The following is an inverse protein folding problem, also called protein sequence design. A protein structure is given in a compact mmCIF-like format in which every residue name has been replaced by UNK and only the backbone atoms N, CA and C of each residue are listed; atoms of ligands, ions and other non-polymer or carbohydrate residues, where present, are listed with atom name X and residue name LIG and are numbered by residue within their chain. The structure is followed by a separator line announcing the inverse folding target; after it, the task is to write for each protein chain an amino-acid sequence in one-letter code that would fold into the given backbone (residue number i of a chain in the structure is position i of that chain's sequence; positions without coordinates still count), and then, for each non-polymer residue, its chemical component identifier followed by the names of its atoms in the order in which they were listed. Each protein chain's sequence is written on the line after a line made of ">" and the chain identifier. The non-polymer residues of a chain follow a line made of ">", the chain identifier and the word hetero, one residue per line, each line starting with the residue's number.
data_IF_724877909455
#
_entry.id   IF_724877909455
#
_cell.length_a   1.000
_cell.length_b   1.000
_cell.length_c   1.000
_cell.angle_alpha   90.00
_cell.angle_beta   90.00
_cell.angle_gamma   90.00
#
_symmetry.space_group_name_H-M   'P 1'
#
loop_
_entity.id
_entity.type
_entity.pdbx_description
1 polymer ?
#
# COMPACT_ATOMS: atom_id res chain seq x y z
N UNK A 1 -2.05 -7.55 -23.07
CA UNK A 1 -2.83 -7.13 -21.95
C UNK A 1 -2.65 -5.98 -21.29
N UNK A 2 -3.19 -4.61 -22.12
CA UNK A 2 -2.78 -3.49 -21.62
C UNK A 2 -3.47 -3.42 -19.97
N UNK A 3 -3.25 -3.56 -19.07
CA UNK A 3 -3.08 -3.35 -17.32
C UNK A 3 -3.82 -2.09 -17.62
N UNK A 4 -4.89 -1.88 -17.35
CA UNK A 4 -5.86 -0.67 -16.75
C UNK A 4 -5.12 0.19 -15.91
N UNK A 5 -4.71 1.05 -15.92
CA UNK A 5 -3.86 1.77 -15.04
C UNK A 5 -3.55 2.03 -13.50
N UNK A 6 -5.04 1.56 -13.15
CA UNK A 6 -5.73 1.29 -11.93
C UNK A 6 -5.32 0.01 -11.55
N UNK A 7 -5.18 -0.73 -11.76
CA UNK A 7 -5.02 -2.19 -12.21
C UNK A 7 -3.11 -2.28 -11.86
N UNK A 8 -2.45 -1.36 -12.90
CA UNK A 8 -0.96 -1.26 -12.41
C UNK A 8 -0.47 -0.25 -11.16
N UNK A 9 -1.30 0.63 -10.91
CA UNK A 9 -1.13 1.31 -9.33
C UNK A 9 -1.43 0.63 -8.21
N UNK A 10 -2.45 -0.33 -8.04
CA UNK A 10 -2.96 -1.38 -7.07
C UNK A 10 -1.24 -2.29 -7.04
N UNK A 11 -1.21 -2.94 -8.15
CA UNK A 11 0.38 -3.26 -7.63
C UNK A 11 1.50 -3.39 -7.06
N UNK A 12 1.37 -1.71 -7.85
CA UNK A 12 2.43 -1.29 -7.44
C UNK A 12 2.79 -0.75 -5.72
N UNK A 13 1.58 -0.39 -5.80
CA UNK A 13 0.88 -0.06 -4.39
C UNK A 13 1.24 -0.93 -2.49
N UNK A 14 0.64 -2.50 -3.35
CA UNK A 14 1.35 -3.68 -3.14
C UNK A 14 2.48 -3.86 -2.70
N UNK A 15 3.28 -4.00 -3.60
CA UNK A 15 4.54 -4.18 -3.60
C UNK A 15 5.09 -3.49 -2.42
N UNK A 16 5.27 -2.03 -2.67
CA UNK A 16 5.31 -0.99 -1.91
C UNK A 16 5.08 -1.30 -0.39
N UNK A 17 4.05 -1.48 0.09
CA UNK A 17 3.75 -1.51 1.23
C UNK A 17 4.41 -3.01 1.95
N UNK A 18 4.42 -3.86 1.29
CA UNK A 18 5.21 -5.51 1.48
C UNK A 18 6.81 -5.15 1.69
N UNK A 19 7.45 -4.18 1.06
CA UNK A 19 8.79 -3.73 1.28
C UNK A 19 9.20 -3.05 2.49
N UNK A 20 8.04 -1.99 2.98
CA UNK A 20 8.17 -0.99 3.72
C UNK A 20 7.99 -1.95 5.32
N UNK A 21 7.13 -3.05 5.04
CA UNK A 21 7.05 -3.79 6.27
C UNK A 21 7.66 -4.79 6.88
N UNK A 22 9.03 -4.99 5.60
CA UNK A 22 10.55 -5.58 6.39
C UNK A 22 11.18 -5.54 7.05
N UNK A 23 11.12 -3.76 7.33
CA UNK A 23 12.26 -3.49 8.15
C UNK A 23 11.62 -4.11 9.95
N UNK A 24 10.15 -3.92 10.20
CA UNK A 24 9.44 -4.69 11.06
C UNK A 24 9.53 -6.04 11.94
N UNK A 25 10.30 -6.71 10.39
CA UNK A 25 10.15 -8.32 10.60
C UNK A 25 11.55 -8.56 11.03
N UNK A 26 12.50 -8.04 10.99
CA UNK A 26 14.14 -7.80 11.45
C UNK A 26 14.55 -7.02 12.12
N UNK A 27 14.11 -5.91 12.62
CA UNK A 27 14.40 -4.93 13.73
C UNK A 27 13.12 -4.87 14.34
N UNK A 28 13.20 -5.60 15.69
CA UNK A 28 11.94 -5.77 16.11
C UNK A 28 11.37 -4.64 16.51
N UNK A 29 12.11 -3.64 17.56
CA UNK A 29 11.38 -2.50 18.08
C UNK A 29 12.74 -1.52 18.06
N UNK A 30 12.06 -0.15 17.91
CA UNK A 30 12.85 1.27 17.87
C UNK A 30 11.94 2.33 17.11
N UNK A 31 12.14 3.23 17.53
CA UNK A 31 11.80 4.91 16.93
C UNK A 31 11.57 4.44 15.12
N UNK A 32 12.24 4.04 14.47
CA UNK A 32 12.86 3.58 13.18
C UNK A 32 11.96 2.76 12.48
N UNK A 33 11.50 1.97 13.63
CA UNK A 33 10.98 0.41 12.98
C UNK A 33 9.05 1.37 12.75
N UNK A 34 9.07 1.49 14.06
CA UNK A 34 7.55 2.19 14.25
C UNK A 34 6.99 3.25 13.09
N UNK A 35 8.31 4.06 12.58
CA UNK A 35 8.35 5.44 11.64
C UNK A 35 7.86 5.06 10.59
N UNK A 36 8.62 3.44 9.90
CA UNK A 36 8.72 3.06 8.53
C UNK A 36 7.34 2.18 8.19
N UNK A 37 6.31 1.65 9.44
CA UNK A 37 5.08 1.00 9.60
C UNK A 37 4.38 2.11 9.51
N UNK A 38 4.42 3.27 10.58
CA UNK A 38 3.50 4.39 10.14
C UNK A 38 3.73 4.63 9.02
N UNK A 39 4.52 5.09 8.08
CA UNK A 39 4.88 5.58 6.54
C UNK A 39 4.01 4.41 5.24
N UNK A 40 4.55 3.16 6.12
CA UNK A 40 3.57 2.28 4.99
C UNK A 40 2.16 1.80 5.34
N UNK A 41 1.73 2.63 6.46
CA UNK A 41 0.07 2.43 6.56
C UNK A 41 -0.11 3.37 5.92
N UNK A 42 0.53 4.66 6.20
CA UNK A 42 -0.09 6.21 5.14
C UNK A 42 -0.07 5.89 3.47
N UNK A 43 1.01 5.16 2.94
CA UNK A 43 1.61 5.27 1.59
C UNK A 43 0.12 4.23 1.41
N UNK A 44 0.10 3.31 1.99
CA UNK A 44 -0.99 2.39 1.79
C UNK A 44 -2.71 2.76 2.11
N UNK A 45 -2.86 3.27 2.78
CA UNK A 45 -4.23 3.80 3.12
C UNK A 45 -4.24 5.24 2.10
N UNK A 46 -3.91 5.93 2.10
CA UNK A 46 -3.79 7.06 0.72
C UNK A 46 -3.81 6.68 -0.55
N UNK A 47 -2.80 5.81 -0.80
CA UNK A 47 -2.81 5.14 -2.14
C UNK A 47 -4.12 4.32 -2.87
N UNK A 48 -4.54 3.40 -1.70
CA UNK A 48 -5.52 2.57 -1.80
C UNK A 48 -7.03 3.76 -1.82
N UNK A 49 -7.51 4.55 -1.10
CA UNK A 49 -8.39 5.65 -1.21
C UNK A 49 -8.69 6.25 -2.34
N UNK A 50 -7.21 6.50 -3.01
CA UNK A 50 -7.22 7.33 -4.30
C UNK A 50 -7.31 6.95 -5.59
N UNK A 51 -6.97 5.31 -5.45
CA UNK A 51 -6.86 4.75 -6.33
C UNK A 51 -7.31 3.24 -6.47
N UNK A 52 -7.68 2.64 -5.13
CA UNK A 52 -8.31 1.70 -5.13
C UNK A 52 -10.00 1.51 -5.18
N UNK A 53 -10.62 2.76 -5.72
CA UNK A 53 -12.19 2.78 -5.89
C UNK A 53 -12.81 2.87 -6.91
N UNK A 54 -11.99 2.55 -8.18
CA UNK A 54 -12.69 2.31 -9.50
C UNK A 54 -13.51 1.30 -10.06
N UNK A 55 -14.27 1.04 -9.34
CA UNK A 55 -15.62 0.00 -9.48
C UNK A 55 -16.93 0.71 -9.26
N UNK A 56 -17.37 1.26 -10.58
CA UNK A 56 -18.85 2.00 -10.59
C UNK A 56 -19.62 0.75 -10.65
N UNK A 57 -19.56 -0.74 -10.41
CA UNK A 57 -19.76 -2.29 -10.06
C UNK A 57 -20.05 -2.11 -8.75
N UNK A 58 -20.19 -1.52 -7.66
CA UNK A 58 -20.74 -1.54 -6.63
C UNK A 58 -22.57 -1.66 -6.87
N UNK A 59 -23.09 -2.45 -6.31
CA UNK A 59 -24.45 -2.73 -6.80
C UNK A 59 -24.80 -2.46 -5.11
N UNK A 60 -24.71 -0.94 -4.67
CA UNK A 60 -25.31 -1.07 -3.53
C UNK A 60 -26.90 -2.08 -2.70
#
# INVERSE_FOLDING_TARGET
>A
MEIPNQSGIGIVLFVVGVLLFIPGLIWQEGLLTYGVLLAAAVVLTVGTYLFGTSGSDRPV
#
